data_IF_989881578819
#
_entry.id   IF_989881578819
#
_cell.length_a   1.000
_cell.length_b   1.000
_cell.length_c   1.000
_cell.angle_alpha   90.00
_cell.angle_beta   90.00
_cell.angle_gamma   90.00
#
_symmetry.space_group_name_H-M   'P 1'
#
loop_
_entity.id
_entity.type
_entity.pdbx_description
1 polymer ?
#
# COMPACT_ATOMS: atom_id res chain seq x y z
N UNK A 1 -46.41 33.65 25.53
CA UNK A 1 -45.75 32.15 26.38
C UNK A 1 -44.08 32.56 27.51
N UNK A 2 -44.53 32.27 28.65
CA UNK A 2 -43.71 32.49 29.41
C UNK A 2 -42.44 31.32 29.01
N UNK A 3 -41.79 31.41 30.20
CA UNK A 3 -40.04 30.61 30.09
C UNK A 3 -40.70 29.62 30.88
N UNK A 4 -41.49 29.30 32.26
CA UNK A 4 -42.49 28.34 32.69
C UNK A 4 -43.44 27.34 31.82
N UNK A 5 -43.87 27.93 30.87
CA UNK A 5 -44.66 27.35 30.38
C UNK A 5 -44.52 26.36 28.99
N UNK A 6 -43.22 27.42 28.49
CA UNK A 6 -42.45 26.69 27.06
C UNK A 6 -41.88 25.16 27.96
N UNK A 7 -41.45 25.22 28.95
CA UNK A 7 -40.34 24.14 29.93
C UNK A 7 -41.45 23.00 30.21
N UNK A 8 -42.83 23.30 30.92
CA UNK A 8 -43.82 22.33 31.06
C UNK A 8 -44.16 21.84 29.78
N UNK A 9 -44.32 22.26 28.40
CA UNK A 9 -44.45 21.46 27.44
C UNK A 9 -43.23 20.69 26.98
N UNK A 10 -42.14 21.09 27.04
CA UNK A 10 -41.03 20.14 26.38
C UNK A 10 -40.64 19.26 27.78
N UNK A 11 -41.34 19.31 29.16
CA UNK A 11 -40.92 18.13 29.37
C UNK A 11 -42.22 17.25 29.58
N UNK A 12 -43.29 17.43 29.04
CA UNK A 12 -44.61 16.69 28.75
C UNK A 12 -44.17 16.33 26.96
N UNK A 13 -43.55 16.82 26.35
CA UNK A 13 -43.46 16.79 25.10
C UNK A 13 -41.98 15.44 24.62
N UNK A 14 -41.05 15.76 25.90
CA UNK A 14 -39.69 14.43 26.48
C UNK A 14 -40.23 13.58 26.77
N UNK A 15 -41.74 13.43 27.70
CA UNK A 15 -42.28 12.08 28.47
C UNK A 15 -42.66 11.46 27.88
N UNK A 16 -43.69 12.12 26.53
CA UNK A 16 -44.11 10.94 25.74
C UNK A 16 -43.28 10.57 24.67
N UNK A 17 -42.15 11.50 24.47
CA UNK A 17 -41.17 10.34 23.04
C UNK A 17 -40.25 9.22 24.25
N UNK A 18 -40.06 9.10 25.27
CA UNK A 18 -39.46 8.23 26.18
C UNK A 18 -40.52 7.06 26.56
N UNK A 19 -41.59 7.54 26.20
CA UNK A 19 -42.50 6.40 26.63
C UNK A 19 -42.52 5.78 25.05
N UNK A 20 -42.74 6.42 23.58
CA UNK A 20 -42.93 5.97 22.42
C UNK A 20 -41.57 5.17 22.12
N UNK A 21 -40.22 4.96 22.84
CA UNK A 21 -39.02 4.23 22.51
C UNK A 21 -39.19 3.02 23.51
N UNK A 22 -40.23 3.01 24.13
CA UNK A 22 -40.31 1.65 25.12
C UNK A 22 -40.85 0.88 24.42
N UNK A 23 -41.65 0.48 23.05
CA UNK A 23 -42.22 0.19 22.40
C UNK A 23 -40.97 -1.01 21.50
N UNK A 24 -41.38 -2.36 21.64
CA UNK A 24 -40.34 -3.36 20.63
C UNK A 24 -41.03 -2.48 19.60
N UNK A 25 -39.61 -2.59 18.26
CA UNK A 25 -40.40 -1.85 17.37
C UNK A 25 -40.82 -2.84 16.59
N UNK A 26 -41.38 -2.56 15.53
CA UNK A 26 -42.05 -3.48 14.88
C UNK A 26 -41.68 -5.08 14.31
N UNK A 27 -41.89 -5.37 14.42
CA UNK A 27 -41.35 -6.30 13.79
C UNK A 27 -41.03 -6.81 12.33
N UNK A 28 -41.60 -5.77 11.46
CA UNK A 28 -42.23 -5.53 9.91
C UNK A 28 -42.26 -3.95 9.89
N UNK A 29 -41.66 -3.32 9.46
CA UNK A 29 -42.57 -1.70 9.05
C UNK A 29 -43.41 -1.77 7.50
N UNK A 30 -42.17 -2.74 7.15
CA UNK A 30 -42.85 -2.93 5.27
C UNK A 30 -42.68 -4.39 5.16
N UNK A 31 -43.97 -5.23 4.24
CA UNK A 31 -43.64 -6.33 3.84
C UNK A 31 -42.69 -6.04 2.58
N UNK A 32 -41.49 -6.55 2.78
CA UNK A 32 -40.36 -6.64 1.23
C UNK A 32 -40.80 -7.13 0.04
N UNK A 33 -41.30 -6.93 -0.78
CA UNK A 33 -41.43 -6.89 -2.02
C UNK A 33 -41.63 -8.23 -2.60
N UNK A 34 -39.59 -8.02 -2.47
CA UNK A 34 -39.14 -9.27 -3.04
C UNK A 34 -38.23 -10.06 -1.51
N UNK A 35 -38.30 -10.67 -1.17
CA UNK A 35 -38.12 -11.85 -0.05
C UNK A 35 -36.17 -11.11 -0.16
N UNK A 36 -35.59 -11.01 0.83
CA UNK A 36 -33.89 -10.31 0.44
C UNK A 36 -33.42 -12.03 0.05
N UNK A 37 -32.51 -11.97 -0.22
CA UNK A 37 -31.46 -13.26 -0.61
C UNK A 37 -30.96 -14.36 0.77
N UNK A 38 -31.09 -15.07 1.02
CA UNK A 38 -30.97 -15.98 1.95
C UNK A 38 -29.56 -15.44 2.88
N UNK A 39 -29.72 -14.80 4.17
CA UNK A 39 -28.60 -14.69 4.61
C UNK A 39 -28.35 -12.68 5.03
N UNK A 40 -29.52 -12.58 3.81
CA UNK A 40 -28.80 -10.95 4.16
C UNK A 40 -30.73 -10.24 4.67
N UNK A 41 -29.90 -9.41 5.52
CA UNK A 41 -30.95 -9.30 7.01
C UNK A 41 -30.83 -7.12 6.36
N UNK A 42 -32.10 -7.01 5.89
CA UNK A 42 -31.87 -5.37 5.68
C UNK A 42 -31.55 -4.29 6.77
N UNK A 43 -30.27 -3.54 6.49
CA UNK A 43 -30.18 -2.83 7.13
C UNK A 43 -28.83 -3.33 8.24
N UNK A 44 -29.27 -4.10 8.25
CA UNK A 44 -27.58 -5.26 8.79
C UNK A 44 -26.43 -4.80 8.05
N UNK A 45 -25.11 -5.14 9.39
CA UNK A 45 -24.38 -4.99 7.88
C UNK A 45 -23.24 -6.07 8.74
N UNK A 46 -22.68 -6.84 7.70
CA UNK A 46 -21.88 -8.22 7.84
C UNK A 46 -20.17 -7.20 7.47
N UNK A 47 -19.35 -7.50 8.08
CA UNK A 47 -17.82 -7.42 7.98
C UNK A 47 -17.25 -9.01 7.70
N UNK A 48 -16.36 -8.65 6.51
CA UNK A 48 -15.49 -9.53 5.60
C UNK A 48 -14.37 -9.09 5.40
N UNK A 49 -13.63 -10.02 6.00
CA UNK A 49 -12.16 -10.19 5.54
C UNK A 49 -11.72 -10.35 4.42
N UNK A 50 -10.63 -9.23 3.82
CA UNK A 50 -9.92 -9.68 2.71
C UNK A 50 -9.11 -9.13 2.47
N UNK A 51 -8.05 -8.79 1.62
CA UNK A 51 -7.24 -7.90 1.25
C UNK A 51 -7.07 -7.15 0.60
N UNK A 52 -6.33 -5.71 0.87
CA UNK A 52 -5.96 -4.77 -0.04
C UNK A 52 -4.95 -5.00 -0.90
N UNK A 53 -5.29 -4.65 -2.74
CA UNK A 53 -4.42 -4.85 -3.47
C UNK A 53 -4.03 -3.51 -4.52
N UNK A 54 -4.11 -2.29 -3.55
CA UNK A 54 -3.70 -0.96 -4.06
C UNK A 54 -2.64 -1.03 -4.22
N UNK A 55 -1.35 -1.81 -3.25
CA UNK A 55 0.18 -2.04 -3.84
C UNK A 55 0.69 -3.09 -3.22
N UNK A 56 1.71 -3.51 -3.27
CA UNK A 56 2.59 -5.12 -3.08
C UNK A 56 2.27 -5.02 -1.45
N UNK A 57 1.79 -4.24 -0.30
CA UNK A 57 1.81 -4.15 0.84
C UNK A 57 0.78 -5.51 1.60
N UNK A 58 -0.22 -5.40 0.63
CA UNK A 58 -0.91 -6.62 0.85
C UNK A 58 -1.85 -6.78 1.80
N UNK A 59 -2.19 -5.21 2.79
CA UNK A 59 -2.39 -4.89 4.41
C UNK A 59 -4.11 -5.86 4.02
N UNK A 60 -4.33 -6.28 5.46
CA UNK A 60 -5.95 -7.02 5.88
C UNK A 60 -6.65 -6.06 5.99
N UNK A 61 -7.91 -6.24 5.47
CA UNK A 61 -9.21 -5.13 5.50
C UNK A 61 -10.46 -6.24 5.89
N UNK A 62 -11.12 -4.97 6.97
CA UNK A 62 -12.66 -5.48 7.40
C UNK A 62 -13.40 -4.78 6.17
N UNK A 63 -13.91 -5.07 5.02
CA UNK A 63 -14.99 -4.92 4.39
C UNK A 63 -16.63 -4.63 5.03
N UNK A 64 -16.85 -3.37 5.17
CA UNK A 64 -18.43 -3.25 5.67
C UNK A 64 -19.42 -3.59 4.83
N UNK A 65 -20.48 -4.45 4.32
CA UNK A 65 -20.87 -5.48 3.51
C UNK A 65 -22.23 -4.96 4.11
N UNK A 66 -23.12 -4.39 3.57
CA UNK A 66 -25.06 -4.36 3.74
C UNK A 66 -25.45 -4.57 2.43
N UNK A 67 -26.49 -5.62 2.64
CA UNK A 67 -27.38 -5.83 1.27
C UNK A 67 -26.23 -6.15 -0.26
N UNK A 68 -25.60 -6.99 0.01
CA UNK A 68 -24.33 -7.59 -0.35
C UNK A 68 -23.44 -6.35 -0.94
N UNK A 69 -23.66 -4.81 -0.73
CA UNK A 69 -23.06 -4.23 -0.72
C UNK A 69 -21.57 -3.56 -0.40
N UNK A 70 -20.41 -3.37 -0.82
CA UNK A 70 -19.38 -2.70 0.24
C UNK A 70 -19.22 -1.32 0.84
N UNK A 71 -19.61 -0.77 1.51
CA UNK A 71 -20.21 -0.22 1.85
C UNK A 71 -19.02 0.75 2.51
N UNK A 72 -18.44 0.60 3.61
CA UNK A 72 -16.64 0.59 3.93
C UNK A 72 -15.42 0.09 3.88
N UNK A 73 -14.81 0.28 4.05
CA UNK A 73 -12.63 -0.53 4.40
C UNK A 73 -12.67 0.05 5.15
N UNK A 74 -12.15 -1.18 6.37
CA UNK A 74 -11.29 -0.81 7.68
C UNK A 74 -10.03 -1.43 7.84
N UNK A 75 -9.07 -0.71 8.53
CA UNK A 75 -7.72 -2.05 8.32
C UNK A 75 -8.24 -3.29 9.55
N UNK A 76 -7.74 -4.48 8.93
CA UNK A 76 -8.06 -5.71 10.14
C UNK A 76 -6.97 -5.36 11.49
N UNK A 77 -7.57 -5.41 12.54
CA UNK A 77 -6.57 -5.76 13.66
C UNK A 77 -5.51 -6.66 13.77
N UNK A 78 -6.01 -7.82 13.20
CA UNK A 78 -5.76 -8.85 13.65
C UNK A 78 -4.31 -9.40 11.80
N UNK A 79 -4.66 -8.85 11.25
CA UNK A 79 -3.69 -8.63 10.33
C UNK A 79 -1.96 -8.02 10.50
N UNK A 80 -0.98 -9.21 10.19
CA UNK A 80 0.24 -8.72 10.72
C UNK A 80 1.05 -7.67 10.28
N UNK A 81 0.80 -6.92 9.50
CA UNK A 81 1.11 -5.91 8.85
C UNK A 81 0.80 -4.91 9.31
N UNK A 82 -0.41 -4.25 8.80
CA UNK A 82 -1.34 -3.11 8.97
C UNK A 82 -2.19 -2.64 10.89
N UNK A 83 -2.43 -4.11 11.22
CA UNK A 83 -2.51 -3.76 12.52
C UNK A 83 -3.97 -2.87 12.87
N UNK A 84 -5.10 -2.86 11.85
CA UNK A 84 -5.96 -2.22 11.93
C UNK A 84 -6.35 -0.86 11.27
N UNK A 85 -4.91 -0.44 10.57
CA UNK A 85 -4.68 0.84 9.91
C UNK A 85 -4.90 0.44 8.62
N UNK A 86 -5.51 1.66 7.87
CA UNK A 86 -5.45 1.55 6.26
C UNK A 86 -4.90 2.96 5.43
N UNK A 87 -4.17 2.95 4.93
CA UNK A 87 -3.51 4.07 4.16
C UNK A 87 -4.80 4.84 3.30
N UNK A 88 -4.80 6.19 2.58
CA UNK A 88 -5.68 6.43 1.92
C UNK A 88 -5.96 5.98 0.86
N UNK A 89 -5.35 5.31 0.03
CA UNK A 89 -5.40 4.63 -1.14
C UNK A 89 -6.67 3.74 -0.95
N UNK A 90 -5.74 2.58 0.16
CA UNK A 90 -6.62 1.57 0.40
C UNK A 90 -8.40 1.70 1.26
N UNK A 91 -8.46 3.28 1.54
CA UNK A 91 -9.58 3.24 1.61
C UNK A 91 -10.34 3.84 0.49
N UNK A 92 -9.58 4.80 -0.48
CA UNK A 92 -10.18 4.84 -1.71
C UNK A 92 -10.55 3.93 -2.50
N UNK A 93 -10.00 2.61 -2.65
CA UNK A 93 -10.53 1.64 -3.21
C UNK A 93 -11.55 1.00 -3.80
N UNK A 94 -12.45 1.71 -2.83
CA UNK A 94 -14.47 1.43 -2.59
C UNK A 94 -14.73 2.35 -3.72
N UNK A 95 -14.35 3.34 -3.70
CA UNK A 95 -14.60 4.62 -4.89
C UNK A 95 -14.14 3.42 -6.38
N UNK A 96 -13.03 2.88 -6.66
CA UNK A 96 -13.24 2.10 -7.90
C UNK A 96 -14.51 1.04 -8.43
N UNK A 97 -14.99 0.10 -7.16
CA UNK A 97 -16.49 -0.74 -7.12
C UNK A 97 -17.22 0.24 -7.83
N UNK A 98 -17.73 1.40 -7.25
CA UNK A 98 -18.86 1.87 -7.62
C UNK A 98 -18.54 3.36 -8.62
N UNK A 99 -17.46 2.93 -9.56
CA UNK A 99 -17.11 4.19 -11.24
C UNK A 99 -17.91 3.33 -11.79
N UNK A 100 -19.08 4.48 -12.64
CA UNK A 100 -19.68 4.23 -13.12
C UNK A 100 -19.19 3.95 -14.77
N UNK A 101 -17.92 4.50 -15.36
CA UNK A 101 -17.48 3.97 -16.12
C UNK A 101 -16.36 2.11 -16.11
N UNK A 102 -16.66 1.91 -14.72
CA UNK A 102 -16.11 0.50 -14.59
C UNK A 102 -16.89 -0.58 -15.63
N UNK A 103 -15.36 -1.31 -15.92
CA UNK A 103 -16.45 -2.16 -17.10
C UNK A 103 -16.61 -3.68 -15.98
N UNK A 104 -18.09 -3.54 -16.47
CA UNK A 104 -19.58 -4.48 -15.69
C UNK A 104 -19.46 -6.21 -16.53
N UNK A 105 -19.17 -6.49 -18.04
CA UNK A 105 -19.13 -7.37 -18.62
C UNK A 105 -17.66 -7.51 -19.79
N UNK A 106 -17.56 -8.65 -20.34
CA UNK A 106 -16.80 -8.95 -21.20
C UNK A 106 -16.67 -8.38 -22.53
N UNK A 107 -16.16 -7.28 -23.05
CA UNK A 107 -15.52 -6.80 -24.23
C UNK A 107 -15.34 -7.61 -25.28
N UNK A 108 -15.55 -7.15 -26.37
CA UNK A 108 -14.98 -7.51 -27.75
C UNK A 108 -14.76 -6.25 -28.72
N UNK A 109 -13.30 -5.72 -29.20
CA UNK A 109 -13.20 -4.93 -30.59
C UNK A 109 -13.80 -5.18 -31.81
N UNK A 110 -14.71 -4.61 -32.44
CA UNK A 110 -15.15 -4.82 -33.63
C UNK A 110 -13.91 -4.38 -34.74
N UNK A 111 -14.40 -4.56 -35.93
CA UNK A 111 -13.29 -4.35 -37.01
C UNK A 111 -12.95 -2.27 -36.94
N UNK A 112 -14.42 -2.17 -36.67
CA UNK A 112 -14.49 -0.09 -36.73
C UNK A 112 -13.64 -0.04 -35.34
N UNK A 113 -13.36 -0.59 -34.38
CA UNK A 113 -12.43 0.27 -33.04
C UNK A 113 -13.60 0.23 -32.10
N UNK A 114 -14.83 -0.09 -32.22
CA UNK A 114 -15.75 0.03 -30.90
C UNK A 114 -15.74 -1.50 -30.33
N UNK A 115 -16.26 -1.47 -28.84
CA UNK A 115 -15.94 -2.28 -28.11
C UNK A 115 -17.27 -2.40 -28.06
N UNK A 116 -18.08 -3.95 -27.95
CA UNK A 116 -19.41 -4.51 -27.96
C UNK A 116 -19.45 -5.39 -26.86
N UNK A 117 -20.48 -5.47 -25.56
CA UNK A 117 -20.59 -6.68 -24.86
C UNK A 117 -20.84 -7.71 -25.51
N UNK A 118 -19.93 -9.14 -24.80
CA UNK A 118 -20.52 -10.16 -25.03
C UNK A 118 -20.85 -10.93 -23.76
N UNK A 119 -21.15 -12.44 -23.81
CA UNK A 119 -21.36 -12.93 -22.81
C UNK A 119 -19.89 -14.01 -22.44
N UNK A 120 -19.73 -14.38 -21.03
CA UNK A 120 -18.35 -15.25 -20.75
C UNK A 120 -18.43 -15.96 -21.43
N UNK A 121 -19.09 -16.88 -21.85
CA UNK A 121 -19.05 -17.97 -22.48
C UNK A 121 -18.06 -17.83 -24.39
N UNK A 122 -18.60 -16.70 -25.35
CA UNK A 122 -18.23 -16.21 -26.13
C UNK A 122 -16.46 -15.80 -25.74
N UNK A 123 -16.53 -15.32 -24.18
CA UNK A 123 -15.21 -14.68 -24.29
C UNK A 123 -14.34 -15.45 -23.94
N UNK A 124 -14.84 -16.89 -22.58
CA UNK A 124 -13.53 -17.78 -22.47
C UNK A 124 -13.47 -18.57 -23.93
N UNK A 125 -14.74 -19.24 -24.50
CA UNK A 125 -14.40 -19.49 -26.15
C UNK A 125 -13.25 -18.66 -26.80
N UNK A 126 -13.67 -17.57 -27.24
CA UNK A 126 -12.36 -16.59 -27.69
C UNK A 126 -11.28 -16.64 -27.21
N UNK A 127 -10.88 -16.70 -25.98
CA UNK A 127 -9.87 -16.94 -25.36
C UNK A 127 -8.98 -18.16 -25.23
N UNK A 128 -10.16 -19.49 -25.40
CA UNK A 128 -9.43 -20.63 -25.37
C UNK A 128 -8.93 -21.05 -26.78
N UNK A 129 -9.65 -20.36 -27.88
CA UNK A 129 -9.16 -20.73 -29.33
C UNK A 129 -7.98 -19.69 -29.25
N UNK A 130 -7.74 -18.72 -28.92
CA UNK A 130 -6.22 -17.92 -29.55
C UNK A 130 -5.38 -18.84 -28.60
N UNK A 131 -5.68 -19.45 -27.42
CA UNK A 131 -4.60 -20.52 -26.83
C UNK A 131 -4.06 -21.37 -27.47
N UNK A 132 -5.18 -21.96 -28.68
CA UNK A 132 -4.71 -23.46 -29.20
C UNK A 132 -3.92 -22.56 -30.16
N UNK A 133 -3.87 -21.66 -30.58
CA UNK A 133 -2.68 -21.49 -32.29
C UNK A 133 -1.59 -21.35 -31.44
N UNK A 134 -0.50 -21.82 -32.49
CA UNK A 134 0.91 -21.40 -32.41
C UNK A 134 1.01 -19.55 -32.76
N UNK A 135 1.49 -19.58 -31.35
CA UNK A 135 2.41 -18.42 -31.88
C UNK A 135 2.93 -18.30 -29.91
N UNK A 136 3.04 -17.14 -29.83
CA UNK A 136 3.83 -16.56 -28.56
C UNK A 136 2.96 -15.86 -27.52
N UNK A 137 2.35 -16.24 -26.51
CA UNK A 137 1.62 -16.17 -25.91
C UNK A 137 1.94 -15.04 -24.79
N UNK A 138 1.33 -14.00 -24.07
CA UNK A 138 2.18 -13.35 -22.81
C UNK A 138 0.99 -13.07 -22.26
N UNK A 139 1.35 -13.33 -21.06
CA UNK A 139 0.47 -12.83 -19.65
C UNK A 139 1.42 -11.70 -18.84
N UNK A 140 0.77 -10.33 -19.14
CA UNK A 140 1.18 -9.21 -18.18
C UNK A 140 0.24 -8.97 -17.32
N UNK A 141 0.79 -8.97 -15.67
CA UNK A 141 0.16 -8.89 -14.87
C UNK A 141 0.85 -7.86 -13.39
N UNK A 142 0.47 -7.47 -12.81
CA UNK A 142 0.98 -7.07 -11.55
C UNK A 142 1.25 -7.69 -10.52
N UNK A 143 1.55 -7.54 -9.51
CA UNK A 143 2.32 -8.39 -7.75
C UNK A 143 1.14 -8.87 -7.69
N UNK A 144 0.82 -10.72 -8.25
CA UNK A 144 0.00 -11.36 -7.49
C UNK A 144 1.09 -12.26 -6.35
N UNK A 145 0.15 -12.25 -5.07
CA UNK A 145 0.77 -13.04 -4.45
C UNK A 145 -0.22 -14.07 -3.44
N UNK A 146 0.37 -15.22 -3.00
CA UNK A 146 -0.68 -16.11 -2.47
C UNK A 146 -1.00 -17.42 -3.58
N UNK A 147 -2.41 -17.53 -3.18
CA UNK A 147 -2.88 -19.08 -4.07
C UNK A 147 -2.74 -18.02 -5.61
N UNK A 148 -3.04 -16.81 -5.85
CA UNK A 148 -3.36 -16.27 -7.23
C UNK A 148 -1.87 -17.00 -8.14
N UNK A 149 -0.71 -16.31 -7.14
CA UNK A 149 0.25 -16.12 -7.35
C UNK A 149 0.81 -18.24 -8.33
N UNK A 150 0.34 -18.80 -7.39
CA UNK A 150 0.54 -20.07 -7.66
C UNK A 150 -0.42 -20.52 -8.64
N UNK A 151 -1.45 -19.98 -8.58
CA UNK A 151 -2.60 -20.27 -10.52
C UNK A 151 -1.93 -19.73 -11.52
N UNK A 152 -1.30 -18.46 -11.30
CA UNK A 152 -1.13 -17.38 -12.69
C UNK A 152 0.27 -18.81 -13.25
N UNK A 153 1.58 -18.99 -12.03
CA UNK A 153 2.05 -19.56 -12.66
C UNK A 153 1.82 -21.06 -13.19
N UNK A 154 1.09 -22.31 -12.85
CA UNK A 154 0.60 -23.04 -13.13
C UNK A 154 -0.02 -23.06 -14.81
N UNK A 155 -1.00 -21.68 -14.56
CA UNK A 155 -1.54 -21.26 -15.62
C UNK A 155 -0.71 -21.54 -17.01
N UNK A 156 0.40 -20.46 -16.97
CA UNK A 156 1.63 -19.84 -17.59
C UNK A 156 1.81 -21.29 -18.29
N UNK A 157 2.66 -22.14 -17.02
CA UNK A 157 3.39 -23.40 -17.43
C UNK A 157 2.67 -24.63 -18.59
N UNK A 158 0.93 -24.44 -18.24
CA UNK A 158 0.14 -25.10 -18.29
C UNK A 158 -0.57 -25.04 -20.38
N UNK A 159 -0.03 -23.81 -20.90
CA UNK A 159 -0.10 -23.02 -21.78
C UNK A 159 0.75 -22.47 -22.70
N UNK A 160 1.79 -22.66 -21.99
CA UNK A 160 3.60 -22.29 -22.36
C UNK A 160 3.43 -20.73 -22.86
N UNK A 161 3.03 -19.82 -21.98
CA UNK A 161 2.27 -18.38 -21.81
C UNK A 161 3.75 -17.88 -21.13
N UNK A 162 4.35 -16.61 -21.93
CA UNK A 162 5.31 -16.30 -20.89
C UNK A 162 4.76 -14.86 -20.00
N UNK A 163 5.27 -15.09 -19.01
CA UNK A 163 4.58 -14.38 -17.66
C UNK A 163 5.98 -13.14 -17.41
N UNK A 164 4.87 -12.13 -17.76
CA UNK A 164 5.52 -10.58 -17.27
C UNK A 164 5.08 -10.13 -15.92
N UNK A 165 5.25 -9.68 -14.83
CA UNK A 165 5.07 -8.95 -13.58
C UNK A 165 5.35 -7.59 -14.25
N UNK A 166 4.46 -6.78 -14.45
CA UNK A 166 4.56 -5.54 -14.42
C UNK A 166 3.81 -4.53 -13.38
N UNK A 167 4.65 -4.13 -12.48
CA UNK A 167 4.24 -3.50 -11.22
C UNK A 167 5.35 -2.03 -10.81
N UNK A 168 4.81 -0.74 -11.44
CA UNK A 168 5.20 0.19 -10.92
C UNK A 168 5.83 0.41 -9.60
N UNK A 169 4.47 -0.15 -8.87
CA UNK A 169 4.82 -0.16 -6.86
C UNK A 169 6.22 -0.95 -6.89
N UNK A 170 6.33 -2.09 -7.37
CA UNK A 170 7.04 -3.03 -6.43
C UNK A 170 8.48 -2.15 -6.68
N UNK A 171 9.03 -2.23 -5.41
CA UNK A 171 10.53 -2.31 -5.53
C UNK A 171 11.66 -3.02 -6.28
N UNK A 172 11.52 -3.06 -7.14
CA UNK A 172 12.56 -4.43 -8.12
C UNK A 172 13.73 -3.64 -8.51
N UNK A 173 14.21 -2.46 -7.74
CA UNK A 173 15.89 -2.31 -7.98
C UNK A 173 15.95 -2.70 -6.25
N UNK A 174 15.35 -3.07 -4.92
CA UNK A 174 15.38 -3.37 -4.30
C UNK A 174 15.90 -5.14 -4.05
N UNK A 175 14.96 -5.60 -4.67
CA UNK A 175 14.83 -7.13 -5.25
C UNK A 175 15.80 -7.63 -6.09
N UNK A 176 16.50 -6.61 -6.90
CA UNK A 176 17.93 -7.13 -8.01
C UNK A 176 18.43 -6.84 -6.79
N UNK A 177 19.39 -5.66 -6.16
CA UNK A 177 19.99 -5.42 -5.19
C UNK A 177 19.71 -6.65 -4.37
N UNK A 178 19.24 -7.36 -4.14
CA UNK A 178 19.40 -8.29 -2.83
C UNK A 178 19.76 -9.67 -3.30
N UNK A 179 18.98 -9.75 -4.58
CA UNK A 179 19.40 -10.55 -5.60
C UNK A 179 21.11 -10.96 -5.96
N UNK A 180 21.65 -9.73 -6.50
CA UNK A 180 23.20 -9.69 -6.46
C UNK A 180 24.20 -10.07 -5.64
N UNK A 181 23.73 -9.28 -4.18
CA UNK A 181 24.14 -9.18 -2.94
C UNK A 181 23.93 -10.62 -2.41
N UNK A 182 23.26 -11.23 -2.14
CA UNK A 182 22.48 -12.16 -1.03
C UNK A 182 21.84 -13.60 -2.12
N UNK A 183 21.94 -13.49 -3.49
CA UNK A 183 21.52 -14.52 -4.24
C UNK A 183 19.98 -14.82 -3.92
N UNK A 184 19.17 -13.90 -3.64
CA UNK A 184 17.99 -13.44 -3.41
C UNK A 184 17.07 -12.76 -3.68
N UNK A 185 16.20 -12.89 -4.84
CA UNK A 185 14.62 -11.69 -5.16
C UNK A 185 14.18 -11.27 -4.34
N UNK A 186 14.10 -10.72 -3.00
CA UNK A 186 13.14 -10.73 -2.03
C UNK A 186 13.42 -8.79 -1.75
N UNK A 187 12.15 -8.87 -1.28
CA UNK A 187 12.08 -7.22 -0.61
C UNK A 187 12.09 -7.64 0.64
N UNK A 188 13.15 -6.89 1.61
CA UNK A 188 13.08 -7.20 3.35
C UNK A 188 12.27 -6.49 4.11
N UNK A 189 11.86 -7.11 5.17
CA UNK A 189 11.37 -6.58 5.93
C UNK A 189 12.55 -5.36 7.24
N UNK A 190 12.23 -4.41 7.02
CA UNK A 190 12.62 -3.64 8.31
C UNK A 190 12.57 -3.53 9.45
N UNK A 191 13.05 -3.48 10.08
CA UNK A 191 13.27 -3.60 11.75
C UNK A 191 13.11 -2.53 12.29
N UNK A 192 12.41 -1.43 11.76
CA UNK A 192 12.51 0.40 12.23
C UNK A 192 12.15 0.62 13.48
N UNK A 193 11.41 -0.23 14.37
CA UNK A 193 10.83 -0.32 15.59
C UNK A 193 12.22 -0.94 16.53
N UNK A 194 13.47 -0.92 16.53
CA UNK A 194 14.36 -1.22 16.82
C UNK A 194 15.73 -0.60 16.38
N UNK A 195 15.42 0.72 15.60
CA UNK A 195 16.91 1.14 15.31
C UNK A 195 16.97 2.37 16.18
N UNK A 196 18.01 2.36 16.49
CA UNK A 196 18.83 4.09 16.86
C UNK A 196 19.10 5.27 16.26
N UNK A 197 19.24 5.05 14.95
CA UNK A 197 19.54 5.31 13.60
C UNK A 197 18.69 5.25 12.42
N UNK A 198 17.75 6.17 12.14
CA UNK A 198 17.21 5.51 10.62
C UNK A 198 17.96 6.55 9.39
N UNK A 199 18.07 6.24 8.40
CA UNK A 199 18.88 7.10 7.65
C UNK A 199 17.88 6.35 6.14
N UNK A 200 17.16 7.57 5.57
CA UNK A 200 16.18 7.38 4.33
C UNK A 200 17.02 7.98 3.40
N UNK A 201 17.24 7.40 2.10
CA UNK A 201 17.49 7.82 0.80
C UNK A 201 16.72 7.98 -0.07
N UNK A 202 16.08 8.85 -0.35
CA UNK A 202 14.47 8.91 -1.10
C UNK A 202 13.43 7.79 -0.46
N UNK A 203 13.54 7.15 -0.02
CA UNK A 203 12.79 6.20 0.31
C UNK A 203 11.64 6.71 1.36
N UNK A 204 10.49 7.06 0.07
CA UNK A 204 9.18 7.46 1.06
C UNK A 204 8.64 6.82 2.11
N UNK A 205 9.00 6.59 3.44
CA UNK A 205 8.52 5.13 4.00
C UNK A 205 7.06 6.08 4.54
N UNK A 206 6.69 7.07 4.56
CA UNK A 206 5.11 6.79 4.82
C UNK A 206 4.14 6.98 3.56
N UNK A 207 4.71 7.12 2.67
CA UNK A 207 3.62 7.01 1.59
C UNK A 207 3.51 6.31 0.64
N UNK A 208 4.93 6.07 -0.13
CA UNK A 208 4.96 5.20 -1.31
C UNK A 208 5.77 4.18 -1.31
N UNK A 209 7.07 4.00 -0.53
CA UNK A 209 7.92 3.20 -0.05
C UNK A 209 7.37 1.69 0.64
N UNK A 210 7.07 0.62 -0.32
CA UNK A 210 7.13 -0.75 0.26
C UNK A 210 5.85 -1.14 1.14
N UNK A 211 5.79 -0.69 2.03
CA UNK A 211 4.64 -0.73 3.69
C UNK A 211 4.45 0.27 4.03
N UNK A 212 4.11 1.27 3.49
CA UNK A 212 3.81 2.82 4.59
C UNK A 212 3.13 2.65 5.57
N UNK A 213 2.15 1.81 5.79
CA UNK A 213 1.41 1.45 7.06
C UNK A 213 1.74 0.75 8.18
N UNK A 214 2.73 -0.12 7.49
CA UNK A 214 3.25 -1.17 8.64
C UNK A 214 4.71 0.35 9.01
N UNK A 215 5.32 0.75 8.53
CA UNK A 215 6.71 1.65 8.20
C UNK A 215 6.10 3.07 9.40
N UNK A 216 5.14 3.67 8.92
CA UNK A 216 4.28 4.78 9.77
C UNK A 216 4.45 4.36 11.41
N UNK A 217 3.66 2.94 11.47
CA UNK A 217 3.43 2.61 12.99
C UNK A 217 5.15 1.84 13.54
N UNK A 218 6.06 1.36 12.87
CA UNK A 218 7.39 0.89 13.56
C UNK A 218 8.00 2.32 13.95
N UNK A 219 7.76 3.04 13.11
CA UNK A 219 8.57 4.72 13.36
C UNK A 219 7.68 4.90 14.28
N UNK A 220 6.45 4.86 14.75
CA UNK A 220 5.65 5.92 15.46
C UNK A 220 6.35 4.90 17.22
N UNK A 221 6.60 3.60 16.67
CA UNK A 221 6.08 2.89 18.44
C UNK A 221 8.11 3.35 18.34
N UNK A 222 9.06 2.94 17.77
CA UNK A 222 10.24 3.21 18.26
C UNK A 222 10.74 4.79 18.81
N UNK A 223 9.85 5.86 18.24
CA UNK A 223 9.70 7.45 18.96
C UNK A 223 9.03 7.14 20.08
N UNK A 224 7.94 6.28 20.02
CA UNK A 224 7.27 6.40 22.06
C UNK A 224 8.80 5.70 22.86
N UNK A 225 9.52 4.85 22.17
CA UNK A 225 10.41 4.22 23.29
C UNK A 225 11.71 5.25 23.50
N UNK A 226 12.04 5.92 22.59
CA UNK A 226 12.73 7.13 22.92
C UNK A 226 14.21 7.05 22.56
N UNK A 227 15.12 7.81 22.18
CA UNK A 227 16.66 7.52 21.63
C UNK A 227 16.72 7.41 20.22
N UNK A 228 15.81 7.69 19.46
CA UNK A 228 15.72 7.18 18.23
C UNK A 228 16.33 8.91 17.14
N UNK A 229 16.87 8.18 16.42
CA UNK A 229 17.08 9.45 15.30
C UNK A 229 16.68 9.26 14.26
N UNK A 230 15.95 9.87 12.99
CA UNK A 230 15.71 9.55 11.89
C UNK A 230 16.29 11.00 11.03
N UNK A 231 16.80 10.60 10.01
CA UNK A 231 17.37 11.63 8.87
C UNK A 231 17.32 11.21 7.59
N UNK A 232 16.35 12.10 7.05
CA UNK A 232 15.98 11.68 5.34
C UNK A 232 16.34 12.86 4.55
N UNK A 233 16.93 12.31 3.48
CA UNK A 233 17.56 12.58 2.42
C UNK A 233 16.62 12.32 1.17
N UNK A 234 16.35 13.91 0.40
CA UNK A 234 15.51 13.78 -0.94
C UNK A 234 15.41 15.02 -1.76
N UNK A 235 14.84 14.80 -2.94
CA UNK A 235 15.06 15.68 -3.72
C UNK A 235 13.64 16.94 -3.42
N UNK A 236 12.67 16.10 -2.81
CA UNK A 236 10.97 17.08 -2.97
C UNK A 236 10.65 17.04 -1.44
N UNK A 237 10.08 17.56 -1.10
CA UNK A 237 9.51 17.88 0.21
C UNK A 237 8.06 16.88 0.70
N UNK A 238 8.80 15.89 1.15
CA UNK A 238 7.55 14.45 0.96
C UNK A 238 7.05 14.39 2.81
N UNK A 239 5.75 13.46 2.91
CA UNK A 239 4.98 13.72 4.42
C UNK A 239 6.52 12.75 5.18
N UNK A 240 7.38 11.58 4.39
CA UNK A 240 8.63 11.33 5.73
C UNK A 240 9.73 12.32 5.93
N UNK A 241 9.84 13.38 4.62
CA UNK A 241 10.84 14.53 5.16
C UNK A 241 10.33 15.39 6.20
N UNK A 242 8.61 15.51 6.07
CA UNK A 242 8.88 16.42 7.25
C UNK A 242 8.31 15.97 7.90
N UNK A 243 8.46 14.54 8.43
CA UNK A 243 8.05 14.26 10.09
C UNK A 243 9.45 13.39 10.30
N UNK A 244 11.03 13.56 9.24
CA UNK A 244 12.38 13.30 9.74
C UNK A 244 12.72 14.47 10.98
N UNK A 245 13.87 13.87 11.71
CA UNK A 245 14.17 15.00 12.71
C UNK A 245 15.19 15.53 12.12
N UNK A 246 15.43 15.41 11.30
CA UNK A 246 16.68 16.20 9.93
C UNK A 246 16.42 16.01 8.77
N UNK A 247 15.56 16.40 7.99
CA UNK A 247 15.70 16.73 6.28
C UNK A 247 16.66 17.18 5.96
N UNK A 248 17.48 16.27 4.94
CA UNK A 248 18.36 16.86 4.21
C UNK A 248 18.08 17.11 2.49
N UNK A 249 18.25 18.21 1.75
CA UNK A 249 17.83 18.31 0.48
C UNK A 249 19.04 17.54 -0.66
N UNK A 250 18.79 16.98 -1.59
CA UNK A 250 20.09 16.28 -2.09
C UNK A 250 19.54 16.41 -3.65
N UNK A 251 20.40 16.25 -4.59
CA UNK A 251 19.91 16.51 -6.46
C UNK A 251 19.02 15.16 -6.31
N UNK A 252 18.36 14.61 -7.60
CA UNK A 252 17.82 13.80 -7.89
C UNK A 252 18.78 12.83 -8.53
N UNK A 253 18.66 12.19 -8.18
CA UNK A 253 19.74 10.65 -8.81
C UNK A 253 21.11 11.02 -8.23
N UNK A 254 21.20 10.96 -7.43
CA UNK A 254 22.95 11.64 -6.75
C UNK A 254 23.13 10.88 -5.59
N UNK A 255 22.07 10.25 -4.93
CA UNK A 255 22.07 9.45 -4.17
C UNK A 255 23.51 8.25 -4.08
N UNK A 256 23.96 7.87 -5.52
CA UNK A 256 24.85 6.70 -5.69
C UNK A 256 26.68 7.47 -5.36
N UNK A 257 26.09 9.02 -5.62
CA UNK A 257 27.77 9.39 -5.38
C UNK A 257 27.91 9.24 -3.61
N UNK A 258 26.90 9.80 -2.78
CA UNK A 258 26.71 9.96 -1.66
C UNK A 258 27.32 8.75 -0.74
N UNK A 259 26.30 7.49 -1.63
CA UNK A 259 26.76 6.68 -0.62
C UNK A 259 28.37 5.88 -0.96
N UNK A 260 28.86 5.86 -2.17
CA UNK A 260 29.85 5.83 -2.67
C UNK A 260 31.05 6.79 -1.57
N UNK A 261 30.95 7.91 -1.82
CA UNK A 261 32.04 8.63 -0.70
C UNK A 261 31.59 7.78 0.55
N UNK A 262 30.33 7.99 1.13
CA UNK A 262 30.34 7.54 2.49
C UNK A 262 31.03 6.04 2.94
N UNK A 263 30.86 5.03 1.90
CA UNK A 263 31.23 4.03 2.21
C UNK A 263 33.08 4.03 2.43
N UNK A 264 33.84 4.51 1.83
CA UNK A 264 34.84 4.89 1.64
C UNK A 264 35.62 5.55 2.82
N UNK A 265 34.53 6.25 3.38
CA UNK A 265 34.99 7.72 3.77
C UNK A 265 34.81 7.05 5.74
N UNK A 266 33.78 5.83 6.01
CA UNK A 266 33.42 6.08 6.94
C UNK A 266 34.08 4.57 7.78
N UNK A 267 34.82 4.74 8.91
CA UNK A 267 35.08 3.22 9.56
C UNK A 267 34.25 2.14 9.59
N UNK A 268 34.53 1.04 9.14
CA UNK A 268 33.53 0.12 8.55
C UNK A 268 34.09 -0.72 10.48
N UNK A 269 32.67 -0.82 11.40
CA UNK A 269 33.02 -2.09 12.07
C UNK A 269 33.35 -3.91 11.78
N UNK A 270 33.46 -3.86 10.61
CA UNK A 270 33.70 -5.08 10.05
C UNK A 270 34.21 -4.72 8.15
N UNK A 271 35.34 -4.95 7.99
CA UNK A 271 35.96 -4.89 6.85
C UNK A 271 35.40 -5.11 5.74
N UNK A 272 34.87 -4.44 4.59
CA UNK A 272 34.17 -4.38 3.73
C UNK A 272 35.02 -6.01 2.88
N UNK A 273 34.04 -6.91 1.55
CA UNK A 273 34.72 -7.84 0.99
C UNK A 273 35.57 -7.02 0.14
N UNK A 274 36.60 -6.98 -0.66
CA UNK A 274 37.13 -7.14 -1.39
C UNK A 274 36.09 -6.31 -3.18
N UNK A 275 35.49 -7.38 -3.16
CA UNK A 275 34.96 -7.48 -3.94
C UNK A 275 33.36 -6.11 -4.17
N UNK A 276 33.02 -6.16 -2.72
CA UNK A 276 32.03 -4.58 -2.75
C UNK A 276 33.10 -3.48 -3.53
N UNK A 277 34.40 -3.29 -2.34
CA UNK A 277 35.30 -2.03 -2.48
C UNK A 277 35.55 -2.20 -3.84
N UNK A 278 35.86 -3.15 -4.43
CA UNK A 278 36.41 -2.86 -6.49
C UNK A 278 34.52 -2.62 -7.00
N UNK A 279 33.58 -2.80 -6.81
CA UNK A 279 32.30 -2.53 -7.19
C UNK A 279 31.59 -0.72 -7.06
N UNK A 280 32.78 -0.40 -5.75
CA UNK A 280 31.64 1.09 -5.43
C UNK A 280 33.27 1.90 -5.89
N UNK A 281 32.48 3.03 -6.89
CA UNK A 281 34.04 3.53 -7.67
C UNK A 281 34.02 4.85 -6.05
N UNK A 282 35.74 5.36 -6.19
CA UNK A 282 35.90 6.41 -5.51
C UNK A 282 35.56 7.87 -5.80
N UNK A 283 34.87 8.28 -5.49
CA UNK A 283 34.31 9.63 -5.02
C UNK A 283 34.55 10.45 -3.65
N UNK A 284 35.32 11.76 -4.40
CA UNK A 284 36.23 12.20 -3.50
C UNK A 284 34.82 13.43 -2.44
N UNK A 285 34.83 14.08 -1.53
CA UNK A 285 34.40 14.87 -0.44
C UNK A 285 33.20 15.88 -1.54
N UNK A 286 34.17 16.83 -2.40
CA UNK A 286 34.60 17.70 -2.90
C UNK A 286 33.29 17.34 -4.01
N UNK A 287 33.49 15.78 -4.92
CA UNK A 287 32.51 15.31 -5.72
C UNK A 287 31.36 15.29 -5.37
N UNK A 288 31.46 14.84 -3.93
CA UNK A 288 30.04 14.06 -2.96
C UNK A 288 29.21 15.45 -3.11
N UNK A 289 29.93 16.72 -2.45
CA UNK A 289 28.89 17.57 -2.56
C UNK A 289 28.55 18.26 -3.55
N UNK A 290 29.53 18.52 -4.52
CA UNK A 290 29.10 19.21 -5.97
C UNK A 290 27.82 18.21 -6.71
N UNK A 291 27.69 16.97 -6.66
CA UNK A 291 26.99 15.72 -7.00
C UNK A 291 25.68 16.02 -6.34
N UNK A 292 25.28 15.87 -5.04
CA UNK A 292 24.44 16.11 -4.31
C UNK A 292 23.59 17.21 -4.40
N UNK A 293 24.34 18.31 -3.91
CA UNK A 293 24.44 19.64 -3.88
C UNK A 293 24.32 19.93 -2.62
N UNK A 294 24.18 18.99 -1.58
CA UNK A 294 24.16 19.43 0.11
C UNK A 294 25.50 20.06 0.51
N UNK A 295 25.15 20.82 1.72
CA UNK A 295 26.24 21.46 2.24
C UNK A 295 27.25 20.60 2.97
N UNK A 296 28.04 21.38 2.98
CA UNK A 296 29.45 20.66 3.89
C UNK A 296 28.97 19.77 5.21
N UNK A 297 28.03 21.07 6.16
CA UNK A 297 27.99 20.62 7.46
C UNK A 297 26.76 19.70 7.25
N UNK A 298 25.70 19.16 6.54
CA UNK A 298 24.97 18.50 6.85
C UNK A 298 25.48 16.98 6.00
N UNK A 299 26.65 17.08 5.39
CA UNK A 299 27.04 15.83 5.25
C UNK A 299 28.11 15.31 6.34
N UNK A 300 28.85 16.15 7.20
CA UNK A 300 29.34 16.33 8.16
C UNK A 300 28.57 15.43 9.20
N UNK A 301 27.11 15.61 9.16
CA UNK A 301 26.63 15.51 10.30
C UNK A 301 25.57 14.20 10.08
N UNK A 302 26.01 13.51 9.08
CA UNK A 302 25.28 12.78 8.18
C UNK A 302 26.51 11.77 8.68
N UNK A 303 27.59 11.88 8.06
CA UNK A 303 28.85 11.29 8.03
C UNK A 303 29.30 10.65 9.89
N UNK A 304 28.72 11.87 10.78
CA UNK A 304 28.66 11.57 12.41
C UNK A 304 27.60 10.93 12.70
N UNK A 305 26.23 11.09 12.16
CA UNK A 305 25.33 9.81 12.71
C UNK A 305 25.72 8.48 12.73
N UNK A 306 26.43 8.11 11.37
CA UNK A 306 26.69 6.98 10.67
C UNK A 306 28.03 6.40 11.38
N UNK A 307 28.86 7.58 11.95
CA UNK A 307 30.36 6.20 12.35
C UNK A 307 30.25 6.64 13.78
N UNK A 308 28.92 6.62 14.52
CA UNK A 308 29.18 6.62 16.26
C UNK A 308 28.15 5.23 16.03
#
# INVERSE_FOLDING_TARGET
MNRRQFLRILGLAGGTAAVACQGKPPEKLIPALVPPDDGVLPGEAKWVPTICTECPAGCGVLARVREGWPVKLEGNPEHPINRGALCIRGQASLSRLYNPERIKEPLVQQRDGVFQPVTWDTALETIGNALKEKGPHLLVTDTATGALATLMVAFCDRFGIEHIIFDPLFPSAIAKANDKLFGRPVVPSYAMEKADLLVTLGADILETFVSPVEYARKVAENRTRGGFEWLHLEPHFSLTGSNADLRITVRPGSEAFLLAHLIRALPARKPLPPTVLAAVPFVSREQALFETGMDAASLDRLAGALGS
#
